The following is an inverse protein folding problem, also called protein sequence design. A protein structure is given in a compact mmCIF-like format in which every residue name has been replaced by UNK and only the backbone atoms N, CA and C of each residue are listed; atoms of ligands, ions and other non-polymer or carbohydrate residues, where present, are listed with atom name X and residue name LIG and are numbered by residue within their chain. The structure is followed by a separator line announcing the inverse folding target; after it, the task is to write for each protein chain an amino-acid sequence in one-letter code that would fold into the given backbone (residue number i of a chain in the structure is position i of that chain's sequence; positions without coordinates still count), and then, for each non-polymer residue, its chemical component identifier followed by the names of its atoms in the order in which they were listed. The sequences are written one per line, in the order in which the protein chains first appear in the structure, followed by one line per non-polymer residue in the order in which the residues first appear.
data_IF_762086950853
#
_entry.id   IF_762086950853
#
_cell.length_a   1.000
_cell.length_b   1.000
_cell.length_c   1.000
_cell.angle_alpha   90.00
_cell.angle_beta   90.00
_cell.angle_gamma   90.00
#
_symmetry.space_group_name_H-M   'P 1'
#
loop_
_entity.id
_entity.type
_entity.pdbx_description
1 polymer ?
#
# COMPACT_ATOMS: atom_id res chain seq x y z
N UNK A 1 -40.28 -34.59 -21.66
CA UNK A 1 -40.26 -33.14 -21.16
C UNK A 1 -39.50 -33.11 -19.47
N UNK A 2 -38.34 -32.96 -19.19
CA UNK A 2 -38.20 -32.75 -18.09
C UNK A 2 -38.38 -32.21 -16.78
N UNK A 3 -38.94 -32.78 -15.68
CA UNK A 3 -39.55 -32.22 -14.51
C UNK A 3 -38.49 -31.52 -13.42
N UNK A 4 -37.97 -30.42 -13.86
CA UNK A 4 -36.77 -29.98 -12.66
C UNK A 4 -37.65 -30.05 -11.28
N UNK A 5 -36.61 -30.40 -10.25
CA UNK A 5 -37.13 -30.63 -8.97
C UNK A 5 -37.07 -29.20 -8.10
N UNK A 6 -37.76 -29.13 -7.23
CA UNK A 6 -38.07 -27.17 -6.68
C UNK A 6 -37.07 -27.50 -5.50
N UNK A 7 -36.66 -28.59 -5.36
CA UNK A 7 -35.35 -28.49 -4.91
C UNK A 7 -34.06 -27.67 -5.33
N UNK A 8 -34.01 -27.49 -6.40
CA UNK A 8 -32.93 -27.32 -7.32
C UNK A 8 -32.94 -25.86 -7.25
N UNK A 9 -34.42 -25.54 -7.70
CA UNK A 9 -34.28 -24.03 -7.69
C UNK A 9 -34.48 -23.56 -5.94
N UNK A 10 -35.02 -24.42 -4.93
CA UNK A 10 -34.18 -23.38 -3.85
C UNK A 10 -33.17 -23.26 -3.71
N UNK A 11 -32.27 -24.26 -3.69
CA UNK A 11 -30.51 -24.59 -3.81
C UNK A 11 -30.01 -23.14 -4.66
N UNK A 12 -30.40 -23.11 -5.55
CA UNK A 12 -29.59 -21.99 -6.28
C UNK A 12 -30.11 -20.90 -6.18
N UNK A 13 -31.48 -20.56 -5.38
CA UNK A 13 -32.10 -19.34 -4.44
C UNK A 13 -30.91 -19.12 -3.79
N UNK A 14 -30.70 -20.21 -2.63
CA UNK A 14 -29.91 -19.71 -1.25
C UNK A 14 -28.47 -19.64 -1.70
N UNK A 15 -28.01 -19.85 -2.32
CA UNK A 15 -26.49 -19.52 -3.23
C UNK A 15 -26.49 -17.82 -3.16
N UNK A 16 -27.59 -17.14 -3.81
CA UNK A 16 -27.43 -15.80 -4.50
C UNK A 16 -27.72 -15.12 -3.15
N UNK A 17 -28.31 -15.47 -1.93
CA UNK A 17 -28.79 -14.40 -0.57
C UNK A 17 -27.46 -14.23 0.11
N UNK A 18 -26.30 -14.97 0.32
CA UNK A 18 -25.20 -14.51 1.32
C UNK A 18 -24.21 -13.45 0.89
N UNK A 19 -24.53 -13.05 1.69
CA UNK A 19 -23.87 -11.17 1.80
C UNK A 19 -22.13 -11.73 1.56
N UNK A 20 -21.92 -11.74 0.18
CA UNK A 20 -20.38 -11.65 -0.14
C UNK A 20 -19.74 -10.46 0.67
N UNK A 21 -18.54 -10.17 1.93
CA UNK A 21 -18.32 -9.09 2.50
C UNK A 21 -17.40 -8.54 0.81
N UNK A 22 -17.72 -7.23 0.51
CA UNK A 22 -17.51 -6.55 -0.32
C UNK A 22 -16.55 -5.80 0.42
N UNK A 23 -14.88 -6.08 0.45
CA UNK A 23 -13.99 -5.43 1.16
C UNK A 23 -13.69 -4.71 0.35
N UNK A 24 -13.60 -3.22 0.64
CA UNK A 24 -13.08 -1.99 0.28
C UNK A 24 -12.21 -1.93 -0.01
N UNK A 25 -11.18 -1.59 -1.19
CA UNK A 25 -9.57 -1.78 -1.28
C UNK A 25 -9.41 -0.62 -0.33
N UNK A 26 -8.29 -0.46 0.61
CA UNK A 26 -7.82 0.27 1.56
C UNK A 26 -7.26 1.26 0.05
N UNK A 27 -7.69 2.95 0.71
CA UNK A 27 -6.78 3.62 0.09
C UNK A 27 -5.03 3.66 0.37
N UNK A 28 -4.27 3.33 -0.73
CA UNK A 28 -2.58 3.46 -0.12
C UNK A 28 -2.53 4.98 0.38
N UNK A 29 -1.93 4.16 1.66
CA UNK A 29 -1.52 5.69 2.86
C UNK A 29 0.12 5.02 3.34
N UNK A 30 1.34 5.63 3.09
CA UNK A 30 2.18 5.77 3.54
C UNK A 30 2.64 6.17 5.18
N UNK A 31 2.25 5.61 6.33
CA UNK A 31 1.78 5.55 7.52
C UNK A 31 3.73 6.21 8.39
N UNK A 32 4.68 5.45 7.91
CA UNK A 32 5.71 6.27 8.33
C UNK A 32 6.60 5.89 7.41
N UNK A 33 7.77 6.87 8.29
CA UNK A 33 9.17 6.34 7.70
C UNK A 33 10.63 7.11 8.74
N UNK A 34 11.48 5.58 8.65
CA UNK A 34 12.10 5.54 9.77
C UNK A 34 13.86 5.16 9.27
N UNK A 35 15.00 6.01 9.74
CA UNK A 35 16.05 5.72 9.29
C UNK A 35 17.21 5.13 10.56
N UNK A 36 18.35 4.46 9.28
CA UNK A 36 19.16 3.80 10.33
C UNK A 36 20.32 4.35 9.52
N UNK A 37 21.39 4.52 10.61
CA UNK A 37 22.93 4.31 9.62
C UNK A 37 23.38 2.96 10.50
N UNK A 38 24.00 2.22 9.58
CA UNK A 38 24.37 0.87 9.21
C UNK A 38 26.02 1.23 9.33
N UNK A 39 26.58 1.60 8.94
CA UNK A 39 28.05 2.18 8.63
C UNK A 39 28.64 3.56 8.66
N UNK A 40 29.46 3.63 8.03
CA UNK A 40 29.84 5.23 7.82
C UNK A 40 30.03 5.28 6.02
N UNK A 41 29.55 4.56 5.67
CA UNK A 41 29.24 4.82 3.95
C UNK A 41 27.67 4.50 3.81
N UNK A 42 26.82 3.74 4.90
CA UNK A 42 25.21 3.12 4.32
C UNK A 42 24.15 3.80 5.53
N UNK A 43 23.23 3.63 5.24
CA UNK A 43 22.04 4.40 5.45
C UNK A 43 21.09 3.51 4.86
N UNK A 44 20.22 2.60 5.83
CA UNK A 44 18.86 2.17 5.49
C UNK A 44 17.38 3.43 5.93
N UNK A 45 17.06 3.62 4.43
CA UNK A 45 15.47 4.35 5.02
C UNK A 45 15.00 3.39 4.42
N UNK A 46 13.50 3.21 5.75
CA UNK A 46 12.16 1.92 5.98
C UNK A 46 11.23 3.04 5.44
N UNK A 47 10.93 2.33 4.63
CA UNK A 47 8.85 2.86 4.12
C UNK A 47 8.04 2.04 4.37
N UNK A 48 7.31 2.09 5.47
CA UNK A 48 5.86 1.87 6.03
C UNK A 48 4.80 1.96 5.42
N UNK A 49 4.20 0.98 4.90
CA UNK A 49 2.82 1.56 4.15
C UNK A 49 1.38 0.23 4.25
N UNK A 50 0.25 0.65 3.93
CA UNK A 50 -0.95 -0.17 4.50
C UNK A 50 -0.42 -1.50 3.29
N UNK A 51 -0.17 -1.68 2.80
CA UNK A 51 -0.01 -2.55 1.67
C UNK A 51 1.32 -2.68 0.93
N UNK A 52 0.92 -3.76 -0.03
CA UNK A 52 2.25 -3.81 -0.98
C UNK A 52 2.16 -2.86 -2.18
N UNK A 53 2.92 -1.34 -1.99
CA UNK A 53 2.92 -0.85 -3.32
C UNK A 53 4.20 -0.22 -3.26
N UNK A 54 4.54 -0.37 -4.75
CA UNK A 54 6.46 -0.58 -5.41
C UNK A 54 6.39 0.45 -5.55
N UNK A 55 7.28 1.73 -5.18
CA UNK A 55 7.73 3.09 -5.86
C UNK A 55 8.33 3.22 -7.01
N UNK A 56 7.95 4.07 -7.90
CA UNK A 56 9.40 4.30 -8.91
C UNK A 56 10.53 5.26 -8.23
N UNK A 57 11.58 4.60 -8.55
CA UNK A 57 12.63 5.24 -7.69
C UNK A 57 14.06 5.94 -8.82
N UNK A 58 14.24 6.92 -8.53
CA UNK A 58 15.01 7.59 -9.58
C UNK A 58 16.08 8.87 -8.58
N UNK A 59 17.48 9.20 -9.46
CA UNK A 59 17.91 9.98 -8.94
C UNK A 59 17.80 11.21 -9.54
N UNK A 60 17.71 12.51 -9.13
CA UNK A 60 18.01 13.75 -9.53
C UNK A 60 19.30 14.05 -9.33
N UNK A 61 20.29 14.43 -10.09
CA UNK A 61 21.81 15.11 -9.98
C UNK A 61 21.85 16.53 -10.18
N UNK A 62 22.93 17.07 -9.88
CA UNK A 62 23.05 18.49 -10.06
C UNK A 62 23.82 18.86 -8.67
N UNK A 63 22.97 20.24 -8.31
CA UNK A 63 23.25 21.27 -7.47
C UNK A 63 23.72 20.78 -5.85
N UNK A 64 21.92 19.83 -5.79
CA UNK A 64 21.26 19.26 -5.15
C UNK A 64 20.64 18.14 -5.20
N UNK A 65 21.71 16.62 -5.22
CA UNK A 65 21.77 15.51 -5.54
C UNK A 65 21.06 14.78 -4.59
N UNK A 66 19.36 14.19 -5.07
CA UNK A 66 18.27 13.51 -4.24
C UNK A 66 18.08 12.32 -4.73
N UNK A 67 17.85 10.86 -4.07
CA UNK A 67 17.19 10.08 -4.73
C UNK A 67 15.63 10.47 -3.86
N UNK A 68 14.90 9.75 -5.03
CA UNK A 68 13.80 10.22 -4.72
C UNK A 68 12.88 8.70 -4.55
N UNK A 69 11.96 8.16 -4.18
CA UNK A 69 11.40 7.40 -4.07
C UNK A 69 9.60 7.99 -3.89
N UNK A 70 8.94 8.07 -5.59
CA UNK A 70 7.78 8.22 -5.65
C UNK A 70 6.57 7.02 -5.54
N UNK A 71 5.64 7.13 -4.82
CA UNK A 71 4.70 6.50 -4.03
C UNK A 71 3.20 6.67 -5.12
N UNK A 72 2.97 6.33 -6.28
CA UNK A 72 1.69 6.97 -7.40
C UNK A 72 0.47 6.71 -6.92
N UNK A 73 -0.29 7.62 -6.53
CA UNK A 73 -1.62 7.58 -5.81
C UNK A 73 -1.55 7.30 -4.59
N UNK A 74 -0.47 7.63 -3.39
CA UNK A 74 -0.62 6.67 -2.21
C UNK A 74 -0.71 8.38 -1.14
N UNK A 75 -1.35 8.38 -0.70
CA UNK A 75 -1.86 9.46 0.53
C UNK A 75 -0.37 8.95 1.81
N UNK A 76 -0.63 10.01 2.61
CA UNK A 76 0.31 10.18 3.50
C UNK A 76 -0.27 10.01 4.72
N UNK A 77 -0.02 9.45 6.06
CA UNK A 77 -0.75 9.19 7.26
C UNK A 77 -0.74 10.72 7.53
N UNK A 78 -1.87 11.89 8.09
CA UNK A 78 -1.64 12.89 8.43
C UNK A 78 -0.31 13.29 10.33
N UNK A 79 -0.11 12.60 10.46
CA UNK A 79 0.78 12.43 11.77
C UNK A 79 2.07 12.33 11.02
N UNK A 80 2.33 12.48 9.51
CA UNK A 80 3.99 12.58 9.05
C UNK A 80 3.98 13.77 8.62
N UNK A 81 5.60 14.29 9.55
CA UNK A 81 5.98 15.26 9.07
C UNK A 81 6.43 15.38 7.58
N UNK A 82 6.44 16.76 7.14
CA UNK A 82 6.67 16.85 5.63
C UNK A 82 8.18 16.98 5.64
N UNK A 83 9.28 17.23 6.58
CA UNK A 83 10.35 16.98 6.55
C UNK A 83 10.91 16.41 7.97
N UNK A 84 12.13 15.21 8.15
CA UNK A 84 12.52 14.90 8.92
C UNK A 84 14.12 15.32 8.78
N UNK A 85 14.54 15.52 9.55
CA UNK A 85 16.22 16.19 9.75
C UNK A 85 16.51 14.82 10.39
N UNK A 86 17.78 13.88 9.69
CA UNK A 86 18.25 12.94 10.01
C UNK A 86 19.76 13.90 10.16
N UNK A 87 20.97 13.23 11.43
CA UNK A 87 22.35 13.34 11.13
C UNK A 87 22.66 12.29 10.57
N UNK A 88 22.65 12.35 9.27
CA UNK A 88 23.07 11.75 8.24
C UNK A 88 24.78 11.16 8.62
N UNK A 89 25.04 9.59 8.08
CA UNK A 89 26.50 9.31 7.88
C UNK A 89 27.71 10.20 7.36
#
# INVERSE_FOLDING_TARGET
MKKISGSVFFFFFLLTILPVPVQAAEKPTLESITFKTLDTNREQVTFKLNGTYIPKTFAIKGKNPRVVFDFPKTGIARTMPNSIQTDGA
#
